data_IF_952496718308
#
_entry.id   IF_952496718308
#
_cell.length_a   1.000
_cell.length_b   1.000
_cell.length_c   1.000
_cell.angle_alpha   90.00
_cell.angle_beta   90.00
_cell.angle_gamma   90.00
#
_symmetry.space_group_name_H-M   'P 1'
#
loop_
_entity.id
_entity.type
_entity.pdbx_description
1 polymer ?
#
# COMPACT_ATOMS: atom_id res chain seq x y z
N UNK A 1 13.67 -1.51 0.02
CA UNK A 1 12.70 -2.45 -0.17
C UNK A 1 11.54 -2.33 -0.88
N UNK A 2 11.46 -2.46 -1.96
CA UNK A 2 10.07 -2.03 -2.23
C UNK A 2 8.95 -3.12 -2.29
N UNK A 3 7.84 -2.77 -1.57
CA UNK A 3 6.49 -3.30 -1.55
C UNK A 3 5.29 -2.80 -1.74
N UNK A 4 4.36 -3.73 -2.72
CA UNK A 4 3.45 -3.49 -3.17
C UNK A 4 2.68 -3.87 -2.04
N UNK A 5 1.45 -2.70 -2.11
CA UNK A 5 -0.14 -3.40 -1.34
C UNK A 5 -1.01 -2.99 -2.27
N UNK A 6 -2.27 -4.16 -2.00
CA UNK A 6 -3.32 -4.17 -2.84
C UNK A 6 -4.15 -3.36 -2.19
N UNK A 7 -5.23 -2.68 -2.58
CA UNK A 7 -6.37 -1.86 -2.27
C UNK A 7 -7.87 -2.03 -3.25
N UNK A 8 -8.27 -2.06 -2.80
CA UNK A 8 -9.71 -2.90 -3.73
C UNK A 8 -11.09 -2.00 -3.13
N UNK A 9 -12.10 -1.99 -3.62
CA UNK A 9 -13.32 -1.56 -2.89
C UNK A 9 -14.06 -2.22 -1.63
N UNK A 10 -14.42 -1.68 -0.56
CA UNK A 10 -14.80 -2.36 0.24
C UNK A 10 -13.74 -2.69 1.47
N UNK A 11 -12.45 -2.17 0.91
CA UNK A 11 -11.05 -2.73 2.65
C UNK A 11 -11.45 -1.90 3.61
N UNK A 12 -11.30 -3.14 4.32
CA UNK A 12 -11.06 -2.27 6.14
C UNK A 12 -9.73 -1.36 6.04
N UNK A 13 -10.03 -0.13 6.08
CA UNK A 13 -8.48 0.75 6.19
C UNK A 13 -7.37 0.60 7.76
N UNK A 14 -7.91 -0.31 8.06
CA UNK A 14 -7.05 -1.20 9.11
C UNK A 14 -6.16 -1.74 8.65
N UNK A 15 -6.16 -2.81 7.36
CA UNK A 15 -5.18 -3.41 6.61
C UNK A 15 -4.47 -2.76 6.34
N UNK A 16 -4.07 -1.35 6.07
CA UNK A 16 -3.59 -0.40 5.71
C UNK A 16 -2.34 0.45 6.99
N UNK A 17 -3.21 0.20 7.95
CA UNK A 17 -2.33 1.36 9.00
C UNK A 17 -1.03 0.14 9.42
N UNK A 18 -0.73 -1.19 9.85
CA UNK A 18 -0.30 -1.75 9.91
C UNK A 18 1.46 -2.34 9.12
N UNK A 19 1.06 -1.97 7.75
CA UNK A 19 1.96 -2.02 6.52
C UNK A 19 2.48 -0.67 6.85
N UNK A 20 2.17 0.39 6.50
CA UNK A 20 2.99 1.37 7.15
C UNK A 20 3.49 2.03 8.40
N UNK A 21 2.45 1.70 9.31
CA UNK A 21 3.83 1.71 10.88
C UNK A 21 4.70 1.16 11.12
N UNK A 22 5.09 -0.28 10.28
CA UNK A 22 5.78 -1.20 10.19
C UNK A 22 6.80 -0.42 9.35
N UNK A 23 6.52 -0.84 8.12
CA UNK A 23 7.83 -0.18 7.12
C UNK A 23 8.27 1.44 7.12
N UNK A 24 7.69 2.20 7.57
CA UNK A 24 8.14 3.40 7.49
C UNK A 24 8.64 4.08 8.96
N UNK A 25 9.09 2.84 9.69
CA UNK A 25 9.95 2.53 10.95
C UNK A 25 11.16 2.08 10.53
N UNK A 26 11.43 1.53 8.89
CA UNK A 26 12.47 0.85 8.77
C UNK A 26 13.62 1.84 8.56
N UNK A 27 14.58 2.25 8.87
CA UNK A 27 15.15 3.28 9.11
C UNK A 27 16.71 3.15 8.70
N UNK A 28 17.83 3.15 7.45
CA UNK A 28 18.82 3.18 8.07
C UNK A 28 19.91 4.17 9.09
N UNK A 29 20.88 4.04 9.60
CA UNK A 29 21.79 4.50 10.75
C UNK A 29 21.96 6.10 10.01
N UNK A 30 21.67 6.54 8.99
CA UNK A 30 21.39 7.71 8.47
C UNK A 30 19.88 8.33 8.64
N UNK A 31 19.45 7.76 8.72
CA UNK A 31 17.97 8.32 9.30
C UNK A 31 17.14 8.18 7.13
N UNK A 32 17.63 7.66 6.54
CA UNK A 32 17.15 7.02 4.82
C UNK A 32 16.31 6.08 5.25
N UNK A 33 15.34 6.15 4.54
CA UNK A 33 13.62 4.98 4.37
C UNK A 33 14.30 3.88 4.02
N UNK A 34 14.40 2.42 4.13
CA UNK A 34 14.80 1.25 3.37
C UNK A 34 13.97 0.79 3.01
N UNK A 35 12.28 0.98 2.86
CA UNK A 35 11.22 0.59 2.45
C UNK A 35 10.30 1.66 1.82
N UNK A 36 10.01 1.14 0.33
CA UNK A 36 9.08 2.21 -0.25
C UNK A 36 7.46 1.39 -0.75
N UNK A 37 6.86 2.19 -0.26
CA UNK A 37 5.57 0.97 -0.23
C UNK A 37 4.57 1.93 -1.30
N UNK A 38 4.15 1.47 -1.88
CA UNK A 38 3.34 1.49 -3.47
C UNK A 38 1.83 0.61 -3.40
N UNK A 39 1.14 1.27 -3.20
CA UNK A 39 -0.62 1.08 -3.25
C UNK A 39 -0.94 1.25 -4.67
N UNK A 40 -1.69 0.07 -4.66
CA UNK A 40 -2.33 -0.35 -6.40
C UNK A 40 -3.64 -1.11 -5.74
N UNK A 41 -4.44 -1.01 -7.30
CA UNK A 41 -5.35 -1.61 -7.02
C UNK A 41 -5.89 -2.57 -8.65
N UNK A 42 -6.86 -3.40 -8.74
CA UNK A 42 -7.39 -4.27 -9.34
C UNK A 42 -8.05 -3.15 -10.44
N UNK A 43 -8.81 -2.16 -10.30
CA UNK A 43 -9.26 -1.33 -10.92
C UNK A 43 -8.96 0.39 -10.28
N UNK A 44 -7.80 1.11 -10.30
CA UNK A 44 -7.50 2.08 -10.18
C UNK A 44 -8.74 3.00 -10.26
N UNK A 45 -8.57 3.71 -9.51
CA UNK A 45 -9.25 5.39 -8.84
C UNK A 45 -9.91 5.15 -8.03
N UNK A 46 -10.99 5.89 -7.53
CA UNK A 46 -11.67 6.03 -5.57
C UNK A 46 -12.29 4.46 -5.55
N UNK A 47 -11.47 4.11 -4.55
CA UNK A 47 -11.95 3.06 -3.97
C UNK A 47 -12.94 3.47 -2.49
N UNK A 48 -14.10 2.87 -2.17
CA UNK A 48 -15.26 3.32 -0.98
C UNK A 48 -14.15 2.29 0.07
N UNK A 49 -13.94 2.72 1.17
CA UNK A 49 -13.71 1.57 2.49
C UNK A 49 -14.81 1.21 2.87
N UNK A 50 -14.95 0.11 3.87
CA UNK A 50 -15.93 -0.35 4.97
C UNK A 50 -16.51 0.80 5.41
N UNK A 51 -15.26 2.21 6.27
CA UNK A 51 -15.32 3.23 7.21
C UNK A 51 -16.28 4.38 6.34
N UNK A 52 -16.70 4.37 5.14
CA UNK A 52 -17.64 5.33 4.78
C UNK A 52 -16.90 6.27 4.21
N UNK A 53 -15.70 5.99 3.75
CA UNK A 53 -14.51 7.37 3.47
C UNK A 53 -13.75 6.76 2.03
N UNK A 54 -13.66 7.13 0.99
CA UNK A 54 -12.93 6.94 -0.18
C UNK A 54 -11.26 6.79 -0.25
N UNK A 55 -10.77 5.74 -0.77
CA UNK A 55 -9.07 6.27 -1.06
C UNK A 55 -8.76 6.17 -2.67
N UNK A 56 -8.00 6.91 -3.09
CA UNK A 56 -7.49 7.30 -4.06
C UNK A 56 -6.24 6.58 -4.25
N UNK A 57 -6.46 5.60 -5.81
CA UNK A 57 -5.23 4.74 -5.90
C UNK A 57 -5.20 4.67 -7.08
N UNK A 58 -4.39 5.40 -7.75
CA UNK A 58 -3.71 5.58 -9.21
C UNK A 58 -3.22 4.47 -10.28
N UNK A 59 -2.26 3.50 -9.14
CA UNK A 59 -1.77 2.61 -9.92
C UNK A 59 -2.45 1.32 -9.89
N UNK A 60 -2.32 0.47 -11.33
CA UNK A 60 -2.96 -0.62 -11.44
C UNK A 60 -2.31 -2.04 -10.78
N UNK A 61 -2.68 -3.02 -10.68
CA UNK A 61 -1.84 -4.12 -10.50
C UNK A 61 -0.34 -4.35 -11.11
N UNK A 62 -0.29 -3.88 -12.49
CA UNK A 62 1.02 -3.70 -12.96
C UNK A 62 2.23 -3.20 -12.50
N UNK A 63 1.89 -2.24 -11.44
CA UNK A 63 2.73 -1.42 -10.60
C UNK A 63 3.34 -2.70 -9.75
N UNK A 64 2.85 -3.86 -9.43
CA UNK A 64 3.36 -4.88 -8.67
C UNK A 64 4.17 -5.63 -9.00
N UNK A 65 5.10 -5.37 -10.63
CA UNK A 65 6.01 -5.70 -11.35
C UNK A 65 7.26 -5.49 -10.86
N UNK A 66 8.19 -6.36 -10.28
CA UNK A 66 9.20 -5.74 -9.89
C UNK A 66 9.25 -5.57 -8.67
N UNK A 67 8.45 -5.69 -7.43
CA UNK A 67 8.12 -5.65 -6.28
C UNK A 67 9.13 -6.55 -5.33
N UNK A 68 9.44 -6.18 -4.22
CA UNK A 68 10.44 -7.41 -3.56
C UNK A 68 9.60 -7.86 -2.56
N UNK A 69 8.52 -7.49 -2.18
CA UNK A 69 7.05 -8.08 -1.80
C UNK A 69 5.69 -7.60 -1.95
N UNK A 70 4.97 -8.05 -1.89
CA UNK A 70 3.48 -7.92 -1.95
C UNK A 70 2.58 -8.56 -0.96
N UNK A 71 1.77 -7.46 -0.33
CA UNK A 71 0.91 -7.28 0.69
C UNK A 71 -0.66 -7.66 -0.25
N UNK A 72 -1.14 -8.45 0.22
CA UNK A 72 -2.85 -8.74 -0.03
C UNK A 72 -3.65 -9.05 1.05
N UNK A 73 -3.90 -7.63 1.74
CA UNK A 73 -5.49 -7.84 2.46
C UNK A 73 -6.21 -8.72 3.10
#
# INVERSE_FOLDING_TARGET
>A
MKIGIVVFDGIIPFHLSVPFAVFEKVLAPSGAPLCELTLCAAEPGELKTNAGFSIVVNLGLGALSGMDMVIVP
#
